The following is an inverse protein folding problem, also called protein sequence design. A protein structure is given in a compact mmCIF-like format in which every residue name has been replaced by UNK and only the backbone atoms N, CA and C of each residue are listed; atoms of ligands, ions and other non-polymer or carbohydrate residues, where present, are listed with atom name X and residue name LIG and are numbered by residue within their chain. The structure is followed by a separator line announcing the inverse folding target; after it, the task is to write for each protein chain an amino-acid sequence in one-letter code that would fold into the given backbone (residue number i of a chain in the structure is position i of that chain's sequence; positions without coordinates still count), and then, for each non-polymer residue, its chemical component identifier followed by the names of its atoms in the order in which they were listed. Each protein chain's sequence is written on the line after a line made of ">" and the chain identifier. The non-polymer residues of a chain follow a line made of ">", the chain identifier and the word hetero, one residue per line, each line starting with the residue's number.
data_IF_124098735351
#
_entry.id   IF_124098735351
#
_cell.length_a   1.000
_cell.length_b   1.000
_cell.length_c   1.000
_cell.angle_alpha   90.00
_cell.angle_beta   90.00
_cell.angle_gamma   90.00
#
_symmetry.space_group_name_H-M   'P 1'
#
loop_
_entity.id
_entity.type
_entity.pdbx_description
1 polymer ?
#
# COMPACT_ATOMS: atom_id res chain seq x y z
N UNK A 1 -10.83 19.13 15.46
CA UNK A 1 -10.92 18.33 13.90
C UNK A 1 -11.76 18.14 12.89
N UNK A 2 -13.28 18.34 12.93
CA UNK A 2 -13.99 18.79 12.00
C UNK A 2 -13.95 19.70 11.07
N UNK A 3 -13.21 21.12 11.34
CA UNK A 3 -13.12 22.41 10.97
C UNK A 3 -11.34 22.08 10.06
N UNK A 4 -10.78 21.34 10.72
CA UNK A 4 -9.53 20.99 10.04
C UNK A 4 -10.01 20.27 8.99
N UNK A 5 -11.06 18.86 8.78
CA UNK A 5 -11.38 18.22 7.91
C UNK A 5 -11.71 19.22 6.72
N UNK A 6 -12.85 20.19 7.16
CA UNK A 6 -13.44 20.83 6.29
C UNK A 6 -12.28 21.94 5.77
N UNK A 7 -11.28 22.19 5.93
CA UNK A 7 -10.13 23.12 5.70
C UNK A 7 -9.16 22.12 4.26
N UNK A 8 -8.61 21.12 4.65
CA UNK A 8 -8.10 20.48 4.17
C UNK A 8 -8.91 19.69 2.85
N UNK A 9 -10.15 18.96 2.86
CA UNK A 9 -11.06 18.61 1.89
C UNK A 9 -11.59 19.42 0.93
N UNK A 10 -11.44 20.79 1.27
CA UNK A 10 -12.18 22.37 0.86
C UNK A 10 -13.69 21.67 0.74
N UNK A 11 -14.12 21.45 1.88
CA UNK A 11 -15.49 21.27 2.49
C UNK A 11 -16.02 22.06 3.36
N UNK A 12 -17.38 22.64 2.98
CA UNK A 12 -18.46 23.56 3.61
C UNK A 12 -18.15 23.01 5.24
N UNK A 13 -18.40 21.96 5.46
CA UNK A 13 -18.90 21.19 6.13
C UNK A 13 -19.03 19.60 6.32
N UNK A 14 -18.69 19.18 7.71
CA UNK A 14 -17.97 17.53 7.72
C UNK A 14 -18.91 16.64 9.04
N UNK A 15 -19.46 15.96 8.64
CA UNK A 15 -20.55 15.52 9.29
C UNK A 15 -19.63 14.52 10.31
N UNK A 16 -19.90 14.09 11.57
CA UNK A 16 -19.02 13.09 12.85
C UNK A 16 -19.16 11.61 11.97
N UNK A 17 -19.93 11.13 10.60
CA UNK A 17 -20.17 9.88 10.05
C UNK A 17 -19.67 9.91 8.95
N UNK A 18 -18.81 10.84 8.75
CA UNK A 18 -18.25 11.41 7.72
C UNK A 18 -16.82 10.71 7.60
N UNK A 19 -16.55 9.27 6.25
CA UNK A 19 -15.69 9.22 6.19
C UNK A 19 -14.43 9.80 5.37
N UNK A 20 -13.11 10.04 5.71
CA UNK A 20 -12.12 11.11 5.50
C UNK A 20 -12.09 10.75 4.24
N UNK A 21 -11.75 9.48 3.29
CA UNK A 21 -11.20 9.03 2.39
C UNK A 21 -12.64 9.15 1.06
N UNK A 22 -13.50 8.70 2.02
CA UNK A 22 -15.26 8.62 1.25
C UNK A 22 -15.06 10.47 0.13
N UNK A 23 -15.03 11.15 1.58
CA UNK A 23 -14.88 12.65 1.00
C UNK A 23 -13.44 13.07 0.19
N UNK A 24 -12.63 12.71 -0.96
CA UNK A 24 -11.58 12.44 -1.16
C UNK A 24 -10.85 12.80 -0.39
N UNK A 25 -10.21 12.16 0.45
CA UNK A 25 -9.00 12.40 1.51
C UNK A 25 -7.66 11.06 0.63
N UNK A 26 -6.69 11.46 0.74
CA UNK A 26 -5.66 10.96 -0.32
C UNK A 26 -4.58 10.75 0.78
N UNK A 27 -3.59 9.80 0.36
CA UNK A 27 -2.49 9.92 1.35
C UNK A 27 -1.44 10.95 1.94
N UNK A 28 -1.27 11.73 0.97
CA UNK A 28 -1.06 13.82 1.40
C UNK A 28 -1.54 14.23 2.37
N UNK A 29 -3.02 13.96 1.92
CA UNK A 29 -3.79 14.48 2.82
C UNK A 29 -4.10 14.11 4.26
N UNK A 30 -4.34 13.03 4.17
CA UNK A 30 -3.60 11.95 5.57
C UNK A 30 -2.32 12.61 6.36
N UNK A 31 -1.40 12.69 5.78
CA UNK A 31 -0.24 13.12 6.26
C UNK A 31 -0.33 14.70 6.95
N UNK A 32 -0.86 15.24 5.72
CA UNK A 32 -1.64 16.67 6.25
C UNK A 32 -2.18 16.53 7.37
N UNK A 33 -3.29 16.26 7.78
CA UNK A 33 -4.18 16.02 8.70
C UNK A 33 -3.49 15.62 10.00
N UNK A 34 -2.68 14.75 9.85
CA UNK A 34 -1.46 14.22 11.43
C UNK A 34 -0.72 15.20 11.74
N UNK A 35 0.16 15.77 10.54
CA UNK A 35 1.03 17.18 10.82
C UNK A 35 0.00 18.25 11.81
N UNK A 36 -1.07 18.21 10.84
CA UNK A 36 -1.58 19.64 11.63
C UNK A 36 -2.13 19.39 13.49
N UNK A 37 -3.07 18.32 12.75
CA UNK A 37 -3.62 18.00 14.31
C UNK A 37 -2.58 17.97 15.31
N UNK A 38 -1.00 17.38 15.42
CA UNK A 38 -0.03 17.81 16.54
C UNK A 38 0.53 19.07 16.59
N UNK A 39 0.25 20.03 15.78
CA UNK A 39 1.13 21.32 15.63
C UNK A 39 0.23 22.26 15.97
N UNK A 40 -1.16 22.00 15.33
CA UNK A 40 -2.28 23.26 16.04
C UNK A 40 -3.22 22.55 17.12
N UNK A 41 -3.29 21.74 16.85
CA UNK A 41 -4.07 21.18 18.74
C UNK A 41 -3.50 20.47 19.36
N UNK A 42 -2.25 19.70 19.46
CA UNK A 42 -1.39 18.96 20.60
C UNK A 42 -2.42 17.55 20.46
N UNK A 43 -3.02 17.27 19.28
CA UNK A 43 -2.99 16.21 19.48
C UNK A 43 -2.48 14.89 18.83
N UNK A 44 -1.74 14.15 19.67
CA UNK A 44 -0.87 13.26 18.85
C UNK A 44 -1.49 11.90 18.68
N UNK A 45 -1.62 12.01 16.98
CA UNK A 45 -2.52 10.89 16.34
C UNK A 45 -0.99 10.24 15.46
N UNK A 46 -1.31 9.14 15.19
CA UNK A 46 -0.70 8.52 14.27
C UNK A 46 -0.94 8.21 12.81
N UNK A 47 -0.15 8.05 11.87
CA UNK A 47 -1.23 7.71 10.34
C UNK A 47 -2.03 7.02 10.32
N UNK A 48 -1.62 6.11 10.86
CA UNK A 48 -2.20 4.18 10.82
C UNK A 48 -3.75 4.44 11.85
N UNK A 49 -4.09 5.76 12.73
CA UNK A 49 -4.86 5.59 13.64
C UNK A 49 -5.59 6.20 12.24
N UNK A 50 -5.56 7.00 11.53
CA UNK A 50 -6.81 7.61 10.46
C UNK A 50 -7.28 6.38 9.99
N UNK A 51 -6.13 5.82 9.42
CA UNK A 51 -6.58 4.67 8.17
C UNK A 51 -7.64 3.84 9.39
N UNK A 52 -7.22 3.63 10.45
CA UNK A 52 -8.09 2.34 11.30
C UNK A 52 -9.26 2.68 11.52
N UNK A 53 -9.40 4.39 11.86
CA UNK A 53 -10.47 4.89 12.22
C UNK A 53 -10.70 6.11 11.31
N UNK A 54 -11.49 5.77 10.24
CA UNK A 54 -11.39 6.87 8.76
C UNK A 54 -12.70 7.54 9.34
N UNK A 55 -13.61 7.50 9.69
CA UNK A 55 -14.90 8.01 10.16
C UNK A 55 -14.36 9.13 11.33
N UNK A 56 -14.70 10.51 11.30
CA UNK A 56 -14.29 11.76 11.96
C UNK A 56 -14.79 11.53 13.31
N UNK A 57 -15.74 10.56 14.02
CA UNK A 57 -16.41 10.73 15.36
C UNK A 57 -15.72 9.26 15.75
N UNK A 58 -15.52 8.59 14.81
CA UNK A 58 -14.43 7.39 15.49
C UNK A 58 -12.84 7.97 15.48
N UNK A 59 -12.47 8.52 14.91
CA UNK A 59 -10.81 8.89 14.86
C UNK A 59 -11.36 9.74 16.70
N UNK A 60 -12.53 10.29 16.66
CA UNK A 60 -12.64 11.47 17.84
C UNK A 60 -12.77 10.82 19.26
N UNK A 61 -13.47 9.63 19.70
CA UNK A 61 -14.00 8.83 20.10
C UNK A 61 -12.35 8.18 20.25
N UNK A 62 -11.69 7.90 19.75
CA UNK A 62 -10.25 6.77 19.30
C UNK A 62 -9.36 7.87 20.44
N UNK A 63 -9.11 9.35 20.08
CA UNK A 63 -8.48 10.23 20.40
C UNK A 63 -9.10 10.52 21.99
N UNK A 64 -10.09 10.72 22.17
CA UNK A 64 -10.65 11.01 23.34
C UNK A 64 -10.51 9.68 24.53
N UNK A 65 -10.60 8.19 24.23
CA UNK A 65 -10.49 7.03 24.45
C UNK A 65 -9.00 7.09 25.59
N UNK A 66 -7.86 8.26 25.09
CA UNK A 66 -6.04 7.39 25.70
C UNK A 66 -5.98 6.24 24.94
N UNK A 67 -6.82 5.40 24.93
CA UNK A 67 -7.09 4.32 24.44
C UNK A 67 -5.86 3.43 23.20
N UNK A 68 -4.95 2.88 23.73
CA UNK A 68 -4.09 1.86 22.88
C UNK A 68 -5.08 0.93 22.20
N UNK A 69 -5.91 0.48 21.44
CA UNK A 69 -6.80 -0.32 21.28
C UNK A 69 -6.02 -1.64 21.10
N UNK A 70 -6.54 -2.39 21.27
CA UNK A 70 -5.72 -3.70 21.50
C UNK A 70 -5.49 -4.54 19.93
N UNK A 71 -5.82 -3.70 19.08
CA UNK A 71 -5.25 -4.13 17.62
C UNK A 71 -4.03 -4.03 17.46
N UNK A 72 -3.60 -4.45 16.25
CA UNK A 72 -2.23 -5.24 15.68
C UNK A 72 -1.98 -3.72 15.00
N UNK A 73 -0.81 -3.01 15.09
CA UNK A 73 -0.62 -1.46 14.80
C UNK A 73 -0.55 -1.60 12.89
N UNK A 74 -0.44 -2.82 12.27
CA UNK A 74 -0.58 -3.09 11.09
C UNK A 74 -2.10 -3.23 10.44
N UNK A 75 -2.87 -3.46 11.20
CA UNK A 75 -3.60 -4.20 10.99
C UNK A 75 -5.09 -2.46 10.65
N UNK A 76 -5.57 -2.92 9.52
CA UNK A 76 -6.43 -1.56 9.49
C UNK A 76 -8.01 -2.22 8.95
N UNK A 77 -9.14 -2.41 9.26
CA UNK A 77 -10.33 -2.71 9.12
C UNK A 77 -10.67 -1.70 8.44
N UNK A 78 -11.39 -2.48 6.97
CA UNK A 78 -12.01 -1.89 5.66
C UNK A 78 -13.62 -2.31 6.00
N UNK A 79 -13.45 -3.46 6.45
CA UNK A 79 -15.02 -3.89 6.03
C UNK A 79 -14.92 -5.38 7.11
N UNK A 80 -15.28 -5.27 8.44
CA UNK A 80 -15.24 -6.39 9.13
C UNK A 80 -16.10 -7.41 9.46
N UNK A 81 -17.32 -7.02 8.59
CA UNK A 81 -18.11 -7.96 8.44
C UNK A 81 -18.20 -8.40 7.09
N UNK A 82 -19.34 -9.90 6.99
CA UNK A 82 -19.45 -10.71 5.65
C UNK A 82 -19.30 -12.21 6.35
N UNK A 83 -19.85 -12.99 5.93
CA UNK A 83 -19.85 -14.16 5.63
C UNK A 83 -18.62 -15.35 4.57
N UNK A 84 -18.12 -14.58 3.89
CA UNK A 84 -16.92 -15.04 2.96
C UNK A 84 -15.62 -14.78 3.61
N UNK A 85 -14.51 -15.84 3.22
CA UNK A 85 -12.95 -15.80 3.86
C UNK A 85 -12.29 -14.69 3.70
N UNK A 86 -12.42 -13.94 4.34
CA UNK A 86 -11.73 -12.43 4.82
C UNK A 86 -10.42 -12.45 3.64
N UNK A 87 -10.73 -11.34 3.19
CA UNK A 87 -9.29 -10.76 1.87
C UNK A 87 -8.18 -9.60 2.94
N UNK A 88 -7.26 -10.19 2.96
CA UNK A 88 -5.93 -9.33 3.60
C UNK A 88 -5.17 -8.57 2.08
N UNK A 89 -5.21 -7.63 2.05
CA UNK A 89 -4.71 -6.76 1.41
C UNK A 89 -3.51 -5.74 1.96
N UNK A 90 -2.19 -5.88 1.44
CA UNK A 90 -0.86 -5.96 1.58
C UNK A 90 -0.47 -4.40 1.26
N UNK A 91 0.03 -3.04 1.88
CA UNK A 91 0.71 -2.20 1.34
C UNK A 91 1.27 -1.75 0.24
N UNK A 92 1.48 -0.98 -0.65
CA UNK A 92 2.66 -0.87 -1.59
C UNK A 92 3.76 -0.21 -1.39
N UNK A 93 4.68 0.04 -2.06
CA UNK A 93 6.16 0.79 -1.76
C UNK A 93 6.12 1.64 -0.64
N UNK A 94 5.00 2.50 -0.66
CA UNK A 94 4.51 3.84 0.08
C UNK A 94 3.85 3.52 1.57
N UNK A 95 3.83 2.41 2.09
CA UNK A 95 3.21 1.62 3.12
C UNK A 95 1.63 2.08 3.53
N UNK A 96 1.01 3.16 2.90
CA UNK A 96 -0.39 2.97 2.86
C UNK A 96 -0.99 2.54 2.08
N UNK A 97 -2.62 2.93 2.12
CA UNK A 97 -3.32 1.71 2.30
C UNK A 97 -5.14 2.24 1.21
N UNK A 98 -4.59 3.63 0.87
CA UNK A 98 -5.33 4.17 0.39
C UNK A 98 -6.43 2.78 -1.03
N UNK A 99 -5.36 2.23 -1.76
CA UNK A 99 -6.39 1.59 -2.92
C UNK A 99 -6.80 0.51 -2.00
N UNK A 100 -7.10 -0.05 -1.26
CA UNK A 100 -7.76 -1.06 -0.81
C UNK A 100 -8.88 -0.78 0.20
N UNK A 101 -9.31 0.60 0.63
CA UNK A 101 -10.74 1.51 0.66
C UNK A 101 -11.36 1.31 -0.84
N UNK A 102 -10.39 1.98 -1.59
CA UNK A 102 -11.24 2.16 -2.83
C UNK A 102 -11.73 0.87 -3.54
N UNK A 103 -10.65 -0.21 -3.88
CA UNK A 103 -10.63 -1.31 -3.72
C UNK A 103 -12.28 -2.30 -3.55
N UNK A 104 -12.11 -2.02 -1.63
CA UNK A 104 -13.35 -2.54 -1.27
C UNK A 104 -14.89 -2.06 -1.83
N UNK A 105 -14.94 -0.93 -2.31
CA UNK A 105 -16.23 0.14 -2.59
C UNK A 105 -16.61 -1.14 -3.62
N UNK A 106 -15.68 -1.85 -4.55
CA UNK A 106 -16.20 -2.94 -5.68
C UNK A 106 -15.96 -3.96 -5.36
N UNK A 107 -15.54 -4.76 -4.10
CA UNK A 107 -15.35 -6.43 -3.74
C UNK A 107 -17.34 -6.31 -3.58
N UNK A 108 -17.00 -8.04 -3.71
CA UNK A 108 -18.75 -8.46 -3.29
C UNK A 108 -18.80 -8.05 -1.63
N UNK A 109 -20.80 -7.66 -1.05
CA UNK A 109 -20.50 -6.67 -0.38
C UNK A 109 -20.12 -7.64 1.25
N UNK A 110 -20.43 -9.51 0.88
CA UNK A 110 -20.54 -9.88 1.62
C UNK A 110 -19.25 -10.57 2.27
N UNK A 111 -18.26 -9.84 1.41
CA UNK A 111 -16.40 -10.57 1.68
C UNK A 111 -15.73 -9.14 3.09
N UNK A 112 -15.65 -9.96 3.77
CA UNK A 112 -14.71 -9.01 4.72
C UNK A 112 -13.29 -8.78 4.33
N UNK A 113 -13.17 -7.62 4.42
CA UNK A 113 -12.12 -6.35 3.83
C UNK A 113 -10.93 -5.94 5.26
N UNK A 114 -9.34 -6.39 5.06
CA UNK A 114 -9.15 -5.71 5.95
C UNK A 114 -7.08 -4.96 5.19
N UNK A 115 -6.90 -4.66 5.60
CA UNK A 115 -5.14 -3.61 4.87
C UNK A 115 -4.28 -4.07 5.75
N UNK A 116 -3.34 -3.97 5.59
CA UNK A 116 -2.20 -4.12 6.35
C UNK A 116 -1.18 -3.10 6.07
N UNK A 117 -0.84 -2.15 6.50
CA UNK A 117 -0.24 -0.69 6.60
C UNK A 117 1.23 -0.96 7.07
N UNK A 118 2.10 -0.04 6.61
CA UNK A 118 3.62 -0.77 6.67
C UNK A 118 4.14 -0.53 7.94
N UNK A 119 4.70 -1.28 8.78
CA UNK A 119 5.50 -0.71 10.14
C UNK A 119 6.77 -0.01 9.66
N UNK A 120 6.86 0.83 10.76
CA UNK A 120 7.55 2.28 9.91
C UNK A 120 7.19 3.79 9.54
N UNK A 121 5.71 3.43 9.98
CA UNK A 121 4.80 4.81 8.96
C UNK A 121 4.91 5.91 10.57
N UNK A 122 5.27 5.14 11.99
CA UNK A 122 4.90 6.19 13.00
C UNK A 122 6.28 6.57 13.52
N UNK A 123 6.30 7.70 13.25
CA UNK A 123 7.47 8.40 13.89
C UNK A 123 8.42 7.78 15.26
N UNK A 124 9.46 7.43 14.83
CA UNK A 124 10.61 6.03 15.53
C UNK A 124 10.10 4.91 15.51
N UNK A 125 9.51 4.34 14.90
CA UNK A 125 9.34 2.83 14.34
C UNK A 125 10.75 3.46 13.23
N UNK A 126 11.08 1.74 13.36
CA UNK A 126 12.14 1.72 12.55
C UNK A 126 11.33 0.61 11.28
N UNK A 127 11.22 0.69 10.06
CA UNK A 127 10.70 0.30 8.89
C UNK A 127 11.61 -1.18 8.90
N UNK A 128 10.72 -2.36 8.13
CA UNK A 128 10.95 -3.49 7.95
C UNK A 128 12.13 -3.60 6.63
N UNK A 129 13.26 -4.37 6.87
CA UNK A 129 14.15 -3.92 5.21
C UNK A 129 14.34 -5.38 4.85
N UNK A 130 13.27 -5.98 5.34
CA UNK A 130 13.34 -7.67 4.32
C UNK A 130 11.47 -7.72 3.92
N UNK A 131 11.70 -8.54 2.85
CA UNK A 131 9.90 -9.03 2.71
C UNK A 131 9.81 -10.45 3.48
N UNK A 132 10.79 -11.07 3.73
CA UNK A 132 10.67 -12.14 5.01
C UNK A 132 9.61 -11.55 6.34
N UNK A 133 10.79 -10.74 6.72
CA UNK A 133 10.52 -10.05 7.89
C UNK A 133 8.90 -9.63 8.19
N UNK A 134 8.82 -8.67 6.80
CA UNK A 134 7.37 -7.79 6.57
C UNK A 134 6.48 -9.52 6.62
N UNK A 135 6.56 -9.89 6.21
CA UNK A 135 5.38 -11.30 5.65
C UNK A 135 5.23 -11.67 6.79
N UNK A 136 6.00 -11.95 7.72
CA UNK A 136 6.30 -12.54 9.48
C UNK A 136 5.17 -11.41 10.11
N UNK A 137 5.92 -10.20 10.24
CA UNK A 137 5.03 -9.42 11.39
C UNK A 137 3.51 -9.24 10.82
N UNK A 138 2.99 -9.33 9.29
CA UNK A 138 1.60 -9.19 9.35
C UNK A 138 1.22 -10.53 9.01
N UNK A 139 1.57 -11.61 8.96
CA UNK A 139 1.34 -12.84 9.63
C UNK A 139 0.60 -12.77 10.85
N UNK A 140 1.64 -12.35 11.65
CA UNK A 140 0.89 -12.07 13.30
C UNK A 140 -0.21 -11.19 13.34
N UNK A 141 -0.66 -10.20 12.43
CA UNK A 141 -1.65 -9.44 12.38
C UNK A 141 -2.64 -10.35 11.81
N UNK A 142 -2.47 -10.57 10.49
CA UNK A 142 -3.94 -11.49 9.99
C UNK A 142 -4.54 -12.64 11.02
N UNK A 143 -3.54 -13.24 11.77
CA UNK A 143 -3.71 -14.49 13.01
C UNK A 143 -4.96 -13.51 13.60
N UNK A 144 -4.79 -12.49 14.40
CA UNK A 144 -5.37 -11.52 14.93
C UNK A 144 -7.06 -11.74 14.82
N UNK A 145 -7.37 -11.94 13.13
CA UNK A 145 -8.67 -11.86 12.74
C UNK A 145 -9.14 -13.04 12.00
N UNK A 146 -8.18 -13.93 12.04
CA UNK A 146 -8.36 -15.16 11.30
C UNK A 146 -7.07 -16.00 11.69
N UNK A 147 -7.53 -17.15 12.57
CA UNK A 147 -6.64 -17.78 13.58
C UNK A 147 -6.05 -19.00 12.05
N UNK A 148 -7.38 -19.42 11.46
CA UNK A 148 -6.93 -20.87 10.86
C UNK A 148 -7.27 -20.67 9.43
N UNK A 149 -6.48 -20.98 8.39
CA UNK A 149 -7.10 -20.95 7.11
C UNK A 149 -8.31 -21.59 6.86
N UNK A 150 -8.76 -21.57 5.22
CA UNK A 150 -7.83 -21.09 4.15
C UNK A 150 -7.81 -19.59 3.58
N UNK A 151 -6.59 -18.95 3.60
CA UNK A 151 -6.61 -17.99 3.70
C UNK A 151 -6.62 -17.24 2.45
N UNK A 152 -7.23 -16.41 2.20
CA UNK A 152 -7.32 -14.97 1.06
C UNK A 152 -5.83 -14.04 1.56
N UNK A 153 -5.33 -13.45 0.65
CA UNK A 153 -4.01 -11.98 0.67
C UNK A 153 -3.95 -12.18 -0.87
N UNK A 154 -3.67 -10.53 -0.67
CA UNK A 154 -2.97 -9.78 -1.91
C UNK A 154 -2.66 -8.54 -1.59
N UNK A 155 -1.88 -8.12 -2.71
CA UNK A 155 -1.41 -6.53 -2.45
C UNK A 155 -0.74 -6.37 -3.75
N UNK A 156 -1.11 -5.13 -4.01
CA UNK A 156 -0.06 -4.47 -5.04
C UNK A 156 0.85 -3.86 -5.18
N UNK A 157 1.98 -3.38 -6.09
CA UNK A 157 3.06 -3.85 -6.64
C UNK A 157 4.18 -4.39 -5.21
N UNK A 158 4.68 -3.66 -4.42
CA UNK A 158 5.37 -4.21 -3.28
C UNK A 158 4.49 -5.33 -2.44
N UNK A 159 3.51 -5.32 -2.39
CA UNK A 159 2.42 -6.25 -1.84
C UNK A 159 2.11 -7.11 -2.32
N UNK A 160 2.43 -7.36 -3.35
CA UNK A 160 2.11 -8.27 -3.97
C UNK A 160 3.07 -9.45 -3.52
N UNK A 161 4.17 -9.26 -3.38
CA UNK A 161 5.73 -9.93 -2.80
C UNK A 161 5.77 -10.78 -1.59
N UNK A 162 5.04 -9.07 -0.97
CA UNK A 162 4.71 -9.60 0.60
C UNK A 162 3.72 -10.71 0.59
N UNK A 163 2.66 -10.87 -0.10
CA UNK A 163 1.43 -11.70 -0.27
C UNK A 163 1.55 -12.47 -0.45
N UNK A 164 3.00 -12.94 -1.52
CA UNK A 164 3.32 -14.48 -2.15
C UNK A 164 4.11 -15.03 -0.97
N UNK A 165 5.05 -13.90 -0.06
CA UNK A 165 5.83 -14.74 0.87
C UNK A 165 5.32 -15.17 2.33
N UNK A 166 3.68 -14.08 2.75
CA UNK A 166 3.06 -14.75 3.58
C UNK A 166 2.23 -16.25 3.19
N UNK A 167 1.97 -16.44 1.69
CA UNK A 167 1.25 -17.60 1.16
C UNK A 167 2.44 -18.74 1.58
N UNK A 168 3.32 -18.40 0.71
CA UNK A 168 4.58 -19.09 1.25
C UNK A 168 5.09 -19.61 2.94
N UNK A 169 4.93 -18.68 4.05
CA UNK A 169 5.13 -19.10 5.02
C UNK A 169 3.62 -20.02 5.85
N UNK A 170 2.77 -19.44 5.20
CA UNK A 170 1.25 -20.51 5.84
C UNK A 170 1.55 -21.56 5.17
N UNK A 171 1.87 -21.84 3.86
CA UNK A 171 1.66 -23.82 3.50
C UNK A 171 3.02 -24.22 3.91
N UNK A 172 4.37 -23.57 4.56
CA UNK A 172 5.19 -24.12 5.17
C UNK A 172 5.05 -24.48 6.15
N UNK A 173 3.80 -23.71 6.97
CA UNK A 173 3.18 -23.98 8.56
C UNK A 173 1.88 -24.99 8.41
N UNK A 174 1.56 -25.82 7.33
CA UNK A 174 0.69 -27.02 7.24
C UNK A 174 -0.87 -26.16 7.20
N UNK A 175 -0.94 -24.65 6.76
CA UNK A 175 -2.13 -23.79 6.27
C UNK A 175 -3.01 -24.26 5.18
N UNK A 176 -3.89 -23.62 4.64
CA UNK A 176 -4.53 -23.44 3.72
C UNK A 176 -4.74 -22.66 2.90
N UNK A 177 -4.06 -21.94 1.59
CA UNK A 177 -4.35 -20.70 1.15
C UNK A 177 -5.01 -20.79 -0.19
N UNK A 178 -6.15 -20.40 -0.27
CA UNK A 178 -7.19 -20.25 -1.82
C UNK A 178 -6.77 -18.76 -2.64
N UNK A 179 -5.97 -18.29 -2.07
CA UNK A 179 -5.94 -16.91 -3.20
C UNK A 179 -4.68 -16.27 -2.83
N UNK A 180 -4.00 -16.07 -3.52
CA UNK A 180 -2.88 -15.03 -3.85
C UNK A 180 -2.89 -14.42 -4.99
N UNK A 181 -2.98 -13.15 -4.87
CA UNK A 181 -3.39 -11.93 -5.49
C UNK A 181 -2.25 -11.04 -6.01
N UNK A 182 -1.69 -10.52 -6.97
CA UNK A 182 -0.80 -9.85 -6.83
C UNK A 182 -1.06 -8.74 -8.31
N UNK A 183 -0.84 -7.62 -7.71
CA UNK A 183 -1.64 -6.69 -8.20
C UNK A 183 -0.19 -5.44 -9.19
N UNK A 184 -0.16 -5.63 -10.46
CA UNK A 184 0.61 -5.48 -11.09
C UNK A 184 2.49 -5.28 -10.14
N UNK A 185 2.89 -6.89 -10.25
CA UNK A 185 3.57 -6.75 -9.22
C UNK A 185 5.03 -7.41 -10.24
N UNK A 186 5.71 -7.21 -10.12
CA UNK A 186 7.19 -7.38 -10.79
C UNK A 186 7.94 -8.29 -10.07
N UNK A 187 8.59 -9.36 -10.61
CA UNK A 187 9.33 -10.33 -9.53
C UNK A 187 11.00 -9.27 -9.48
N UNK A 188 11.49 -9.99 -8.38
CA UNK A 188 12.81 -9.32 -7.77
C UNK A 188 14.03 -9.60 -9.23
N UNK A 189 13.70 -10.30 -10.14
CA UNK A 189 14.80 -10.20 -11.02
C UNK A 189 14.07 -9.23 -11.65
N UNK A 190 12.98 -9.44 -12.81
CA UNK A 190 12.12 -8.08 -13.22
C UNK A 190 12.89 -6.52 -12.72
N UNK A 191 12.40 -6.40 -11.69
CA UNK A 191 12.98 -4.83 -10.55
C UNK A 191 14.21 -4.79 -10.97
N UNK A 192 15.25 -5.49 -10.78
CA UNK A 192 17.09 -5.75 -10.84
C UNK A 192 17.02 -5.36 -12.36
N UNK A 193 16.62 -6.34 -13.29
CA UNK A 193 16.69 -5.70 -14.89
C UNK A 193 16.19 -4.23 -14.99
N UNK A 194 15.25 -3.75 -14.74
CA UNK A 194 14.39 -2.60 -15.31
C UNK A 194 15.60 -1.63 -14.25
N UNK A 195 15.84 -1.57 -13.24
CA UNK A 195 16.99 -1.22 -11.94
C UNK A 195 18.49 -0.96 -12.84
N UNK A 196 18.78 -1.79 -13.69
CA UNK A 196 20.94 -2.03 -14.36
C UNK A 196 20.01 -1.23 -15.44
N UNK A 197 18.79 -0.90 -16.45
CA UNK A 197 18.42 -0.53 -17.65
C UNK A 197 18.40 1.01 -17.41
N UNK A 198 17.99 1.79 -16.09
CA UNK A 198 17.70 3.13 -15.82
C UNK A 198 19.33 4.03 -15.03
N UNK A 199 20.34 2.99 -15.28
CA UNK A 199 21.30 3.58 -14.74
C UNK A 199 21.32 4.11 -12.90
N UNK A 200 20.69 3.68 -12.18
CA UNK A 200 20.66 4.00 -10.98
C UNK A 200 21.34 3.36 -10.03
N UNK A 201 22.42 4.16 -9.40
CA UNK A 201 23.45 3.37 -8.70
C UNK A 201 22.59 2.77 -7.18
N UNK A 202 21.93 3.71 -7.08
CA UNK A 202 20.99 3.82 -5.52
C UNK A 202 19.87 3.90 -5.46
N UNK A 203 18.81 3.68 -4.65
CA UNK A 203 17.76 4.43 -4.23
C UNK A 203 17.56 4.61 -3.17
N UNK A 204 18.03 5.85 -2.77
CA UNK A 204 17.83 6.72 -1.28
C UNK A 204 16.63 7.42 -1.40
N UNK A 205 17.16 8.02 -0.21
CA UNK A 205 15.73 8.92 -0.04
C UNK A 205 15.27 10.22 -0.88
N UNK A 206 16.33 11.18 -1.49
CA UNK A 206 15.91 11.87 -2.37
C UNK A 206 15.18 11.49 -3.43
N UNK A 207 15.68 9.79 -4.42
CA UNK A 207 15.09 9.70 -4.65
C UNK A 207 13.71 8.91 -4.89
N UNK A 208 13.04 8.69 -3.84
CA UNK A 208 11.84 8.19 -2.79
C UNK A 208 11.19 9.65 -3.35
N UNK A 209 11.53 10.27 -2.41
CA UNK A 209 10.85 11.85 -2.91
C UNK A 209 10.38 12.36 -3.64
N UNK A 210 11.59 12.30 -5.06
CA UNK A 210 11.60 12.88 -6.13
C UNK A 210 9.77 12.27 -6.90
N UNK A 211 9.92 10.44 -6.44
CA UNK A 211 9.17 9.77 -6.66
C UNK A 211 7.62 10.14 -6.36
N UNK A 212 7.71 10.23 -5.24
CA UNK A 212 6.52 10.35 -4.20
C UNK A 212 5.99 12.24 -4.64
N UNK A 213 6.78 12.89 -4.65
CA UNK A 213 6.16 14.19 -5.41
C UNK A 213 5.52 14.12 -6.92
N UNK A 214 6.47 13.66 -7.47
CA UNK A 214 5.71 13.65 -9.03
C UNK A 214 4.35 12.84 -9.19
N UNK A 215 4.37 12.05 -8.35
CA UNK A 215 3.31 11.06 -8.24
C UNK A 215 1.85 11.93 -7.35
N UNK A 216 2.45 12.78 -6.85
CA UNK A 216 0.96 13.51 -6.36
C UNK A 216 0.78 15.03 -7.28
N UNK A 217 1.42 15.57 -7.26
CA UNK A 217 1.07 17.22 -8.06
C UNK A 217 1.49 16.94 -9.22
N UNK A 218 2.45 16.60 -10.51
CA UNK A 218 2.59 17.41 -11.96
C UNK A 218 3.25 16.02 -12.46
N UNK A 219 2.97 15.15 -12.31
CA UNK A 219 3.55 14.05 -12.82
C UNK A 219 5.37 13.99 -13.29
N UNK A 220 6.29 13.42 -14.19
CA UNK A 220 7.44 13.24 -14.14
C UNK A 220 7.57 14.76 -15.49
N UNK A 221 6.12 14.12 -16.46
CA UNK A 221 6.72 15.96 -17.48
C UNK A 221 6.25 16.84 -16.48
N UNK A 222 5.36 17.26 -15.59
CA UNK A 222 4.98 18.40 -15.50
C UNK A 222 6.33 18.89 -13.93
N UNK A 223 6.56 17.86 -13.52
CA UNK A 223 7.96 17.99 -13.06
C UNK A 223 9.40 18.78 -13.80
N UNK A 224 9.30 18.26 -14.50
CA UNK A 224 10.68 18.42 -15.57
C UNK A 224 10.63 20.13 -15.51
N UNK A 225 9.46 20.41 -15.98
CA UNK A 225 8.92 21.51 -16.37
C UNK A 225 9.04 22.68 -14.97
N UNK A 226 9.34 22.45 -14.15
CA UNK A 226 9.03 22.71 -12.52
C UNK A 226 10.12 24.23 -12.61
N UNK A 227 10.71 25.46 -12.12
CA UNK A 227 11.45 25.96 -11.75
C UNK A 227 12.42 25.96 -10.99
N UNK A 228 12.12 24.72 -9.95
CA UNK A 228 12.61 23.95 -8.50
C UNK A 228 13.43 23.15 -9.32
N UNK A 229 13.35 22.17 -10.57
CA UNK A 229 13.38 20.89 -11.18
C UNK A 229 15.15 20.90 -10.77
N UNK A 230 16.27 21.55 -11.40
CA UNK A 230 17.20 21.66 -11.64
C UNK A 230 17.91 21.80 -10.69
N UNK A 231 17.37 22.80 -9.19
CA UNK A 231 18.36 22.59 -8.41
C UNK A 231 17.59 21.27 -7.09
N UNK A 232 15.83 20.85 -7.35
CA UNK A 232 16.24 19.76 -6.93
C UNK A 232 17.13 18.29 -7.22
N UNK A 233 17.24 18.38 -8.48
CA UNK A 233 18.09 17.24 -9.34
C UNK A 233 19.34 16.92 -9.16
N UNK A 234 20.28 18.69 -8.49
CA UNK A 234 21.19 18.75 -8.20
C UNK A 234 21.22 18.50 -6.41
N UNK A 235 20.40 18.41 -5.74
CA UNK A 235 20.51 18.15 -4.30
C UNK A 235 20.01 16.71 -4.00
N UNK A 236 19.44 16.01 -5.21
CA UNK A 236 19.54 14.89 -5.28
C UNK A 236 20.80 14.22 -5.59
N UNK A 237 21.84 14.66 -5.93
CA UNK A 237 22.74 14.20 -6.82
C UNK A 237 23.89 13.98 -5.43
N UNK A 238 23.60 14.85 -4.85
CA UNK A 238 24.13 15.22 -3.52
C UNK A 238 23.90 14.59 -2.23
N UNK A 239 22.61 14.09 -2.06
CA UNK A 239 22.39 12.81 -1.26
C UNK A 239 21.47 13.91 -0.23
N UNK A 240 20.93 15.32 -0.42
CA UNK A 240 20.68 16.25 0.89
C UNK A 240 19.49 16.59 0.58
N UNK A 241 18.48 15.18 0.98
CA UNK A 241 17.16 15.44 1.66
C UNK A 241 16.30 16.81 2.19
N UNK A 242 17.31 16.91 3.30
CA UNK A 242 16.67 17.93 4.02
C UNK A 242 16.93 19.56 3.28
N UNK A 243 17.98 19.83 2.52
CA UNK A 243 17.70 21.19 2.05
C UNK A 243 16.59 20.59 0.84
N UNK A 244 16.17 19.17 -0.32
CA UNK A 244 15.20 19.33 -0.46
C UNK A 244 14.08 19.79 -0.15
N UNK A 245 13.43 19.09 0.84
CA UNK A 245 12.34 19.04 1.59
C UNK A 245 12.07 20.84 1.91
N UNK A 246 13.41 21.55 2.38
CA UNK A 246 12.83 22.63 2.08
C UNK A 246 12.63 23.98 1.30
N UNK A 247 13.39 23.26 0.21
CA UNK A 247 12.76 24.04 -1.32
C UNK A 247 11.71 23.98 -1.65
N UNK A 248 10.74 22.21 -1.15
CA UNK A 248 9.85 21.64 -2.01
C UNK A 248 8.60 22.63 -0.71
N UNK A 249 8.54 23.02 0.23
CA UNK A 249 8.37 23.88 0.93
C UNK A 249 8.28 25.36 0.35
N UNK A 250 9.21 25.56 0.16
CA UNK A 250 9.50 26.99 -0.43
C UNK A 250 8.51 27.17 -1.55
N UNK A 251 8.69 26.53 -2.69
CA UNK A 251 8.03 26.60 -3.67
C UNK A 251 6.94 26.04 -3.68
N UNK A 252 5.75 25.84 -2.55
CA UNK A 252 4.88 25.26 -2.17
C UNK A 252 4.55 23.42 -3.42
N UNK A 253 5.53 22.93 -3.42
CA UNK A 253 5.32 21.71 -3.99
C UNK A 253 4.89 20.38 -2.73
N UNK A 254 5.60 21.21 -1.06
CA UNK A 254 4.84 20.78 -0.13
C UNK A 254 4.45 21.68 0.50
N UNK A 255 2.82 20.96 1.34
CA UNK A 255 2.65 22.52 2.64
C UNK A 255 3.68 22.76 2.92
N UNK A 256 4.01 24.11 3.54
CA UNK A 256 4.95 25.01 4.90
C UNK A 256 4.65 24.16 6.02
N UNK A 257 3.46 23.98 6.18
CA UNK A 257 2.73 23.10 7.57
C UNK A 257 3.08 21.96 8.02
N UNK A 258 3.62 20.47 6.57
CA UNK A 258 4.07 19.78 7.07
C UNK A 258 5.31 19.26 8.06
N UNK A 259 5.28 18.10 8.68
CA UNK A 259 6.43 16.95 9.71
C UNK A 259 7.41 16.70 9.25
N UNK A 260 8.59 17.83 8.74
CA UNK A 260 9.18 16.96 8.11
C UNK A 260 9.77 15.85 8.98
N UNK A 261 9.89 15.36 9.94
CA UNK A 261 10.35 14.11 10.75
C UNK A 261 8.58 13.14 10.13
N UNK A 262 7.38 13.12 10.16
CA UNK A 262 6.58 12.44 9.48
C UNK A 262 7.31 12.07 8.03
N UNK A 263 7.69 13.01 7.28
CA UNK A 263 7.60 12.91 5.77
C UNK A 263 9.19 12.25 5.98
N UNK A 264 9.92 12.45 6.65
CA UNK A 264 11.57 11.31 6.73
C UNK A 264 11.15 10.13 6.34
N UNK A 265 10.07 9.43 7.77
CA UNK A 265 9.74 8.46 8.30
C UNK A 265 9.09 7.49 6.98
N UNK A 266 8.51 8.12 6.58
CA UNK A 266 7.76 7.83 5.11
C UNK A 266 8.85 7.05 3.83
N UNK A 267 9.68 8.49 3.52
CA UNK A 267 10.43 8.07 3.05
C UNK A 267 11.35 6.63 3.16
N UNK A 268 11.91 6.65 4.90
CA UNK A 268 12.29 5.59 5.49
C UNK A 268 11.59 4.00 4.83
N UNK A 269 10.16 3.93 4.97
CA UNK A 269 9.37 3.38 4.03
C UNK A 269 9.56 2.83 2.92
N UNK A 270 9.91 3.73 1.99
CA UNK A 270 9.75 3.84 0.69
C UNK A 270 11.05 3.10 0.16
N UNK A 271 12.32 3.48 0.99
CA UNK A 271 13.66 3.34 0.62
C UNK A 271 14.04 1.85 0.74
N UNK A 272 13.30 1.19 2.30
CA UNK A 272 13.27 0.36 3.07
C UNK A 272 12.44 -0.74 1.78
N UNK A 273 11.34 -0.56 1.44
CA UNK A 273 10.76 -1.25 0.56
C UNK A 273 11.05 -1.44 -0.62
N UNK A 274 11.65 -0.22 -1.34
CA UNK A 274 12.36 -0.86 -2.29
C UNK A 274 13.57 -1.65 -2.51
N UNK A 275 14.13 -1.60 -1.43
CA UNK A 275 15.88 -2.25 -1.03
C UNK A 275 15.18 -3.96 -1.21
N UNK A 276 13.92 -3.76 -0.21
CA UNK A 276 13.58 -5.40 0.17
C UNK A 276 13.06 -5.74 -0.98
N UNK A 277 12.35 -4.93 -1.88
CA UNK A 277 12.02 -5.90 -3.20
C UNK A 277 12.69 -6.22 -4.00
N UNK A 278 14.46 -5.70 -4.27
CA UNK A 278 14.67 -5.94 -5.29
C UNK A 278 16.18 -7.11 -4.54
N UNK A 279 16.51 -7.31 -2.56
CA UNK A 279 17.18 -8.32 -2.26
C UNK A 279 16.16 -9.60 -2.50
N UNK A 280 14.99 -9.66 -2.22
CA UNK A 280 14.09 -10.70 -2.10
C UNK A 280 14.64 -11.57 -3.03
N UNK A 281 14.79 -12.73 -2.40
CA UNK A 281 14.99 -14.41 -2.92
C UNK A 281 13.62 -14.96 -2.61
N UNK A 282 13.06 -14.93 -3.92
CA UNK A 282 12.28 -15.31 -4.30
C UNK A 282 12.20 -17.05 -3.88
N UNK A 283 11.38 -17.53 -2.58
CA UNK A 283 11.40 -18.91 -2.70
C UNK A 283 10.07 -19.57 -3.61
N UNK A 284 10.09 -21.11 -3.95
CA UNK A 284 9.44 -21.80 -5.02
C UNK A 284 8.01 -21.87 -4.37
N UNK A 285 7.16 -22.45 -4.34
CA UNK A 285 5.54 -22.28 -3.62
C UNK A 285 4.86 -23.16 -5.10
N UNK A 286 3.73 -23.67 -3.72
CA UNK A 286 2.71 -24.65 -4.19
C UNK A 286 1.74 -24.07 -4.64
N UNK A 287 1.69 -22.60 -4.04
CA UNK A 287 0.32 -21.36 -3.76
C UNK A 287 0.06 -21.68 -6.02
N UNK A 288 -1.01 -21.53 -6.01
CA UNK A 288 -1.57 -20.75 -7.56
C UNK A 288 -1.62 -19.42 -7.25
N UNK A 289 -1.16 -18.22 -7.86
CA UNK A 289 -0.78 -16.81 -7.76
C UNK A 289 -1.35 -16.73 -9.32
N UNK A 290 -2.47 -15.39 -8.73
CA UNK A 290 -3.06 -14.62 -9.86
C UNK A 290 -2.54 -13.23 -10.05
N UNK A 291 -1.67 -13.17 -11.30
CA UNK A 291 -0.76 -11.92 -11.07
C UNK A 291 -2.06 -10.50 -12.28
N UNK A 292 -2.53 -9.80 -12.15
CA UNK A 292 -3.29 -8.52 -12.36
C UNK A 292 -2.47 -7.53 -12.81
N UNK A 293 -1.98 -7.33 -14.42
CA UNK A 293 -1.86 -6.42 -14.83
C UNK A 293 -2.06 -5.41 -15.40
N UNK A 294 -1.30 -3.86 -15.26
CA UNK A 294 -2.26 -3.05 -15.77
C UNK A 294 -0.86 -2.96 -17.89
N UNK A 295 -1.42 -2.28 -18.39
CA UNK A 295 -1.69 -2.07 -20.04
C UNK A 295 0.67 -1.75 -20.20
N UNK A 296 1.26 -0.84 -19.14
CA UNK A 296 1.97 0.49 -19.47
C UNK A 296 3.32 -0.64 -19.20
N UNK A 297 3.42 -1.95 -19.16
CA UNK A 297 4.29 -3.17 -19.23
C UNK A 297 4.78 -2.68 -21.12
N UNK A 298 5.83 -2.24 -21.42
CA UNK A 298 6.59 -2.70 -22.99
C UNK A 298 6.80 -4.16 -22.99
N UNK A 299 5.84 -4.82 -23.57
CA UNK A 299 5.44 -6.42 -23.66
C UNK A 299 6.13 -7.14 -24.17
N UNK A 300 7.62 -7.50 -23.70
CA UNK A 300 8.64 -8.67 -23.61
C UNK A 300 8.19 -9.73 -22.74
N UNK A 301 7.50 -9.18 -21.44
CA UNK A 301 7.71 -10.38 -20.77
C UNK A 301 6.25 -10.22 -19.32
N UNK A 302 4.49 -10.63 -20.08
CA UNK A 302 3.76 -10.16 -19.87
C UNK A 302 3.78 -10.90 -18.39
N UNK A 303 4.73 -11.69 -17.13
CA UNK A 303 4.22 -12.29 -16.34
C UNK A 303 5.41 -11.62 -15.32
N UNK A 304 5.70 -10.60 -15.66
CA UNK A 304 6.76 -9.14 -15.19
C UNK A 304 7.75 -9.98 -14.24
N UNK A 305 8.33 -11.34 -15.41
CA UNK A 305 9.40 -12.04 -14.65
C UNK A 305 9.07 -13.08 -13.17
N UNK A 306 8.13 -13.44 -13.24
CA UNK A 306 7.29 -14.50 -12.51
C UNK A 306 6.90 -15.86 -13.03
N UNK A 307 6.99 -16.25 -14.65
CA UNK A 307 6.72 -17.11 -15.51
C UNK A 307 7.71 -18.27 -15.09
N UNK A 308 8.95 -18.25 -15.34
CA UNK A 308 10.13 -18.90 -15.28
C UNK A 308 9.84 -19.78 -13.81
N UNK A 309 9.79 -19.10 -12.61
CA UNK A 309 9.83 -19.33 -11.07
C UNK A 309 8.18 -20.88 -11.28
N UNK A 310 6.86 -19.91 -11.78
CA UNK A 310 5.96 -20.25 -11.28
C UNK A 310 5.07 -21.28 -12.70
N UNK A 311 5.44 -21.28 -13.76
CA UNK A 311 4.94 -21.99 -14.76
C UNK A 311 3.44 -22.01 -14.55
N UNK A 312 3.22 -23.32 -14.76
CA UNK A 312 1.56 -23.64 -14.64
C UNK A 312 0.83 -23.03 -13.29
N UNK A 313 1.24 -22.62 -12.82
CA UNK A 313 0.65 -21.97 -11.05
C UNK A 313 0.42 -20.74 -10.92
N UNK A 314 0.25 -19.68 -12.35
CA UNK A 314 0.65 -18.64 -12.46
C UNK A 314 -0.45 -18.37 -13.20
N UNK A 315 -1.65 -17.49 -13.30
CA UNK A 315 -2.68 -17.03 -13.92
C UNK A 315 -2.99 -15.46 -13.82
N UNK A 316 -2.10 -15.04 -15.22
CA UNK A 316 -2.32 -13.73 -16.01
C UNK A 316 -3.43 -13.10 -16.49
N UNK A 317 -4.17 -12.37 -15.73
CA UNK A 317 -5.12 -11.60 -16.26
C UNK A 317 -4.78 -9.86 -16.18
N UNK A 318 -4.84 -9.63 -17.87
CA UNK A 318 -4.78 -8.02 -18.68
C UNK A 318 -5.85 -7.52 -17.68
N UNK A 319 -5.78 -5.98 -16.80
CA UNK A 319 -6.91 -5.36 -16.21
C UNK A 319 -7.05 -3.95 -17.32
N UNK A 320 -5.83 -3.46 -17.18
CA UNK A 320 -5.28 -1.96 -18.02
C UNK A 320 -4.97 -1.20 -17.62
N UNK A 321 -5.18 0.06 -18.30
CA UNK A 321 -4.18 1.16 -17.16
C UNK A 321 -2.42 1.30 -17.45
N UNK A 322 -2.03 2.14 -16.29
CA UNK A 322 -0.79 2.30 -15.65
C UNK A 322 -0.44 1.59 -14.45
N UNK A 323 0.45 1.15 -14.20
CA UNK A 323 1.30 0.78 -12.54
C UNK A 323 0.24 1.39 -11.46
N UNK A 324 0.28 2.91 -11.56
CA UNK A 324 -0.65 3.47 -11.10
C UNK A 324 -2.43 3.85 -11.05
N UNK A 325 -2.77 3.63 -12.81
CA UNK A 325 -4.07 3.82 -12.48
C UNK A 325 -4.89 2.71 -12.34
N UNK A 326 -3.94 1.32 -12.55
CA UNK A 326 -4.66 -0.12 -12.58
C UNK A 326 -5.42 0.21 -11.16
N UNK A 327 -5.16 0.45 -9.49
CA UNK A 327 -6.05 0.96 -8.55
C UNK A 327 -6.43 2.13 -8.78
N UNK A 328 -7.40 2.48 -9.87
CA UNK A 328 -7.97 3.80 -9.85
C UNK A 328 -8.87 3.94 -10.56
N UNK A 329 -10.21 4.91 -10.56
CA UNK A 329 -11.20 4.35 -11.43
C UNK A 329 -10.49 4.23 -13.48
N UNK A 330 -10.86 3.75 -14.23
CA UNK A 330 -11.98 2.90 -14.21
C UNK A 330 -11.83 1.55 -13.95
N UNK A 331 -10.23 1.32 -13.95
CA UNK A 331 -9.59 0.35 -13.74
C UNK A 331 -10.02 -0.45 -12.94
N UNK A 332 -10.26 0.18 -11.48
CA UNK A 332 -9.98 -0.41 -9.91
C UNK A 332 -11.56 -1.65 -9.79
N UNK A 333 -12.65 -1.00 -11.13
CA UNK A 333 -13.79 -1.95 -11.13
C UNK A 333 -13.64 -3.15 -11.41
N UNK A 334 -13.14 -3.47 -12.89
CA UNK A 334 -12.57 -4.14 -13.46
C UNK A 334 -11.66 -5.42 -12.24
N UNK A 335 -10.64 -4.71 -11.76
CA UNK A 335 -9.74 -5.45 -10.87
C UNK A 335 -10.57 -6.21 -9.64
N UNK A 336 -11.61 -5.36 -9.08
CA UNK A 336 -12.69 -6.15 -8.21
C UNK A 336 -13.34 -7.01 -8.42
N UNK A 337 -14.03 -7.12 -9.31
CA UNK A 337 -14.57 -8.01 -10.25
C UNK A 337 -13.73 -9.41 -10.54
N UNK A 338 -12.32 -9.16 -11.10
CA UNK A 338 -11.48 -10.09 -10.92
C UNK A 338 -11.27 -10.94 -10.04
N UNK A 339 -10.78 -9.92 -9.02
CA UNK A 339 -10.63 -10.53 -7.44
C UNK A 339 -11.80 -11.03 -6.99
N UNK A 340 -13.13 -10.56 -6.87
CA UNK A 340 -14.24 -10.91 -6.27
C UNK A 340 -14.49 -13.04 -6.93
N UNK A 341 -14.28 -12.64 -8.47
CA UNK A 341 -14.54 -13.88 -9.28
C UNK A 341 -13.62 -14.96 -8.64
N UNK A 342 -12.21 -15.12 -8.47
CA UNK A 342 -11.41 -15.46 -8.37
C UNK A 342 -11.39 -15.92 -6.82
N UNK A 343 -11.68 -15.24 -6.26
CA UNK A 343 -11.70 -15.73 -4.42
C UNK A 343 -13.09 -17.18 -4.40
N UNK A 344 -14.34 -16.51 -4.84
CA UNK A 344 -15.13 -17.45 -5.34
C UNK A 344 -15.16 -18.72 -5.64
N UNK A 345 -14.19 -18.61 -7.41
CA UNK A 345 -13.80 -19.99 -7.52
C UNK A 345 -12.71 -21.16 -6.83
N UNK A 346 -11.67 -20.40 -6.35
CA UNK A 346 -10.83 -20.98 -5.36
C UNK A 346 -11.31 -21.87 -3.89
N UNK A 347 -12.58 -20.93 -3.48
CA UNK A 347 -13.43 -21.31 -2.57
C UNK A 347 -14.26 -22.62 -3.04
N UNK A 348 -14.92 -22.35 -4.01
CA UNK A 348 -15.83 -23.55 -4.43
C UNK A 348 -15.05 -24.79 -4.66
N UNK A 349 -13.40 -24.76 -5.64
CA UNK A 349 -12.93 -26.04 -5.17
C UNK A 349 -12.21 -26.45 -4.38
N UNK A 350 -11.38 -25.74 -3.60
CA UNK A 350 -11.18 -26.56 -2.11
C UNK A 350 -12.06 -27.17 -1.39
N UNK A 351 -13.85 -27.00 -1.27
CA UNK A 351 -14.99 -28.02 -0.62
C UNK A 351 -15.30 -29.32 -1.55
N UNK A 352 -14.88 -28.97 -2.78
CA UNK A 352 -14.76 -30.55 -3.80
C UNK A 352 -13.93 -31.04 -3.23
N UNK A 353 -12.47 -30.84 -2.93
CA UNK A 353 -11.77 -31.57 -2.42
C UNK A 353 -11.69 -32.50 -1.21
N UNK A 354 -12.60 -32.05 0.14
CA UNK A 354 -12.72 -32.73 0.80
C UNK A 354 -14.32 -33.85 0.93
N UNK A 355 -14.40 -33.92 -0.09
CA UNK A 355 -16.12 -35.13 -0.12
C UNK A 355 -15.38 -36.07 -0.97
N UNK A 356 -14.36 -36.28 -1.21
CA UNK A 356 -13.57 -37.60 -1.50
C UNK A 356 -12.45 -37.86 -0.74
#
# INVERSE_FOLDING_TARGET
>A
MAGLWAELLKLDKVGIHDDFFALGGHSMLAVQMVSQLRKRAAIEIELRNLFSYPALGALAAFVDSNKTASRHPNLVPIRGQGHLTPLFLIHPVGGEVQYAFDLAQHLDADQPVYALAASGLVIGETPRASITEMATVYLEAIRHVQVVGPYTVAGWSLGGMIAYEIAHQLLAAGETVNFVGMIDTGSSAFLRAQWRTKNVAEFDECRAFLSWIADQHLDVAGMRQHPAYDELMVLAESKDIDTMLAVCQREALLPVHLDIALVKQILAVHVGGAKAAIEYETPATEATVILLTADDHDVEDPTLGWGDLLGERLHVTRIGGSHMSIVKPPYIEKLAHEISNRIKRYSASAELSYID
#
